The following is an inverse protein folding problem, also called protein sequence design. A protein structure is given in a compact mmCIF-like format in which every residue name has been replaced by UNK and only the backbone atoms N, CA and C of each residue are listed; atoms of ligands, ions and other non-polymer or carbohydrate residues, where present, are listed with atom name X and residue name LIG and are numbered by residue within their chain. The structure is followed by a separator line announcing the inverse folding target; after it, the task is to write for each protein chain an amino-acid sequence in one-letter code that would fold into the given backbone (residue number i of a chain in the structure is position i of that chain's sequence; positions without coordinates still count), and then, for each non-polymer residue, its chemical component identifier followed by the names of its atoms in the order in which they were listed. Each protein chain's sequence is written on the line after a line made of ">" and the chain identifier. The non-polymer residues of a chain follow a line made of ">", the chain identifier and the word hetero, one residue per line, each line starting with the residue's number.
data_IF_885903277956
#
_entry.id   IF_885903277956
#
_cell.length_a   1.000
_cell.length_b   1.000
_cell.length_c   1.000
_cell.angle_alpha   90.00
_cell.angle_beta   90.00
_cell.angle_gamma   90.00
#
_symmetry.space_group_name_H-M   'P 1'
#
loop_
_entity.id
_entity.type
_entity.pdbx_description
1 polymer ?
#
# COMPACT_ATOMS: atom_id res chain seq x y z
N UNK A 1 -17.19 7.53 -37.78
CA UNK A 1 -16.93 8.42 -37.13
C UNK A 1 -16.29 8.99 -35.75
N UNK A 2 -14.53 8.76 -35.65
CA UNK A 2 -13.77 8.69 -34.29
C UNK A 2 -14.38 10.09 -33.51
N UNK A 3 -14.65 9.86 -32.48
CA UNK A 3 -14.56 11.38 -31.67
C UNK A 3 -12.95 11.21 -30.64
N UNK A 4 -12.12 12.38 -31.71
CA UNK A 4 -10.85 12.40 -30.69
C UNK A 4 -11.29 13.21 -29.49
N UNK A 5 -10.60 12.31 -27.74
CA UNK A 5 -10.34 13.44 -26.62
C UNK A 5 -9.02 13.92 -26.60
N UNK A 6 -9.20 15.38 -26.78
CA UNK A 6 -7.99 16.09 -26.47
C UNK A 6 -8.31 16.97 -25.11
N UNK A 7 -7.38 16.41 -24.00
CA UNK A 7 -6.92 17.31 -22.85
C UNK A 7 -5.47 17.72 -22.46
N UNK A 8 -5.83 19.09 -22.19
CA UNK A 8 -4.29 19.68 -22.12
C UNK A 8 -3.91 20.47 -20.68
N UNK A 9 -2.84 19.91 -20.10
CA UNK A 9 -2.86 21.11 -18.74
C UNK A 9 -1.30 21.48 -19.16
N UNK A 10 -1.09 22.83 -18.72
CA UNK A 10 0.48 23.64 -18.41
C UNK A 10 0.73 24.04 -17.16
N UNK A 11 1.77 23.46 -17.01
CA UNK A 11 2.69 23.96 -15.13
C UNK A 11 3.70 25.24 -16.05
N UNK A 12 4.03 26.17 -14.25
CA UNK A 12 4.72 26.93 -14.47
C UNK A 12 5.61 26.39 -13.36
N UNK A 13 7.19 26.75 -13.54
CA UNK A 13 7.88 26.09 -12.20
C UNK A 13 8.54 27.43 -11.83
N UNK A 14 8.67 28.05 -10.38
CA UNK A 14 9.19 28.77 -9.35
C UNK A 14 10.06 27.66 -8.51
N UNK A 15 10.89 27.70 -7.74
CA UNK A 15 12.17 28.63 -7.55
C UNK A 15 13.01 28.58 -6.21
N UNK A 16 14.00 27.80 -5.91
CA UNK A 16 14.55 27.34 -5.13
C UNK A 16 15.69 28.44 -4.20
N UNK A 17 15.47 28.45 -2.91
CA UNK A 17 16.16 29.39 -2.49
C UNK A 17 17.09 28.92 -1.53
N UNK A 18 18.54 29.06 -1.40
CA UNK A 18 19.61 28.23 -0.49
C UNK A 18 19.68 27.97 1.07
N UNK A 19 19.89 27.05 1.05
CA UNK A 19 20.73 26.28 2.88
C UNK A 19 21.68 27.09 3.47
N UNK A 20 21.79 27.71 4.66
CA UNK A 20 23.32 27.83 5.47
C UNK A 20 23.37 26.83 6.53
N UNK A 21 24.35 26.16 6.09
CA UNK A 21 25.26 25.08 7.31
C UNK A 21 25.82 25.80 8.93
N UNK A 22 25.35 25.33 9.51
CA UNK A 22 26.45 24.81 10.48
C UNK A 22 27.48 24.15 10.86
N UNK A 23 28.82 24.85 11.68
CA UNK A 23 29.96 24.24 11.23
C UNK A 23 30.25 23.33 12.85
N UNK A 24 31.12 22.67 12.50
CA UNK A 24 31.34 21.59 13.63
C UNK A 24 32.12 21.78 14.97
N UNK A 25 31.09 21.18 15.77
CA UNK A 25 31.75 21.31 17.54
C UNK A 25 32.86 20.25 17.87
N UNK A 26 34.23 20.41 18.36
CA UNK A 26 34.70 19.28 18.32
C UNK A 26 34.70 17.95 19.50
N UNK A 27 35.25 16.56 19.08
CA UNK A 27 35.10 15.46 19.50
C UNK A 27 35.49 15.64 21.37
N UNK A 28 34.92 14.79 22.04
CA UNK A 28 35.17 14.81 23.37
C UNK A 28 36.00 13.15 23.29
N UNK A 29 36.63 13.10 24.03
CA UNK A 29 37.84 11.66 24.48
C UNK A 29 37.35 10.71 25.34
N UNK A 30 37.28 9.32 24.84
CA UNK A 30 37.31 7.80 25.37
C UNK A 30 38.47 7.66 26.41
N UNK A 31 37.94 7.34 27.34
CA UNK A 31 39.17 6.95 28.34
C UNK A 31 38.82 4.79 28.45
N UNK A 32 39.78 4.12 28.33
CA UNK A 32 38.85 2.33 28.22
C UNK A 32 39.45 2.34 30.35
N UNK A 33 38.24 1.79 30.53
CA UNK A 33 38.07 0.42 31.60
C UNK A 33 38.52 -0.12 31.39
N UNK A 34 39.34 -1.25 31.74
CA UNK A 34 39.92 -2.45 31.71
C UNK A 34 38.94 -3.35 32.78
N UNK A 35 38.41 -4.39 32.18
CA UNK A 35 38.11 -5.78 32.78
C UNK A 35 38.12 -7.04 32.04
N UNK A 36 39.21 -7.47 33.16
CA UNK A 36 39.33 -9.04 32.61
C UNK A 36 37.86 -9.70 32.42
N UNK A 37 37.96 -11.22 31.61
CA UNK A 37 37.03 -12.00 31.23
C UNK A 37 36.52 -13.09 32.50
N UNK A 38 35.39 -12.53 33.02
CA UNK A 38 34.97 -13.99 33.85
C UNK A 38 34.10 -14.83 32.31
N UNK A 39 34.73 -15.69 32.99
CA UNK A 39 34.10 -17.00 31.53
C UNK A 39 32.58 -17.80 32.35
N UNK A 40 31.65 -17.02 31.97
CA UNK A 40 30.65 -17.49 32.04
C UNK A 40 30.45 -18.88 31.01
N UNK A 41 30.00 -20.17 31.39
CA UNK A 41 30.01 -21.32 31.08
C UNK A 41 28.85 -20.78 29.95
N UNK A 42 28.56 -20.56 28.73
CA UNK A 42 27.42 -20.54 28.08
C UNK A 42 26.96 -22.01 27.70
N UNK A 43 25.92 -22.61 28.52
CA UNK A 43 24.90 -23.51 28.56
C UNK A 43 24.66 -23.37 26.93
N UNK A 44 24.19 -24.16 25.87
CA UNK A 44 24.37 -24.67 25.37
C UNK A 44 22.41 -24.26 24.79
N UNK A 45 22.08 -22.04 25.12
CA UNK A 45 20.96 -22.47 24.79
C UNK A 45 20.27 -22.50 23.54
N UNK A 46 19.55 -23.75 23.66
CA UNK A 46 18.74 -24.47 22.52
C UNK A 46 18.13 -23.37 21.75
N UNK A 47 18.22 -23.11 20.12
CA UNK A 47 17.71 -22.48 19.09
C UNK A 47 16.06 -22.69 19.12
N UNK A 48 15.61 -22.51 19.78
CA UNK A 48 14.13 -22.23 19.91
C UNK A 48 13.12 -21.09 18.85
N UNK A 49 13.84 -21.52 17.73
CA UNK A 49 13.63 -21.03 16.39
C UNK A 49 11.90 -21.52 16.23
N UNK A 50 10.93 -20.06 16.11
CA UNK A 50 9.77 -20.66 15.93
C UNK A 50 9.75 -21.18 14.45
N UNK A 51 8.18 -22.18 14.54
CA UNK A 51 7.80 -22.77 13.39
C UNK A 51 8.22 -21.71 12.19
N UNK A 52 8.76 -22.15 11.03
CA UNK A 52 8.38 -21.42 9.88
C UNK A 52 6.31 -21.41 8.94
N UNK A 53 6.22 -20.06 8.82
CA UNK A 53 4.87 -20.21 8.85
C UNK A 53 4.78 -20.56 7.05
N UNK A 54 3.93 -21.51 6.71
CA UNK A 54 3.13 -21.91 5.49
C UNK A 54 2.38 -21.88 5.20
N UNK A 55 1.24 -21.48 5.95
CA UNK A 55 0.33 -21.49 5.85
C UNK A 55 -0.34 -20.24 5.76
N UNK A 56 -1.87 -19.64 5.13
CA UNK A 56 -2.33 -18.56 5.13
C UNK A 56 -2.81 -18.35 6.89
N UNK A 57 -3.23 -19.16 7.50
CA UNK A 57 -3.46 -18.93 9.08
C UNK A 57 -1.54 -18.87 9.79
N UNK A 58 -1.26 -19.43 9.52
CA UNK A 58 0.59 -19.40 10.18
C UNK A 58 0.74 -17.59 10.26
N UNK A 59 0.79 -17.39 8.63
CA UNK A 59 1.02 -16.40 8.15
C UNK A 59 0.26 -15.30 9.00
N UNK A 60 -0.75 -15.19 9.09
CA UNK A 60 -1.90 -14.44 10.05
C UNK A 60 -1.59 -14.57 11.79
N UNK A 61 -1.44 -15.64 12.01
CA UNK A 61 -0.61 -15.44 13.30
C UNK A 61 0.28 -14.77 13.70
N UNK A 62 1.88 -15.03 13.06
CA UNK A 62 2.84 -14.29 13.30
C UNK A 62 2.78 -12.86 12.69
N UNK A 63 1.76 -12.20 12.47
CA UNK A 63 1.13 -11.03 12.46
C UNK A 63 0.84 -10.52 13.79
N UNK A 64 -0.34 -11.47 14.26
CA UNK A 64 -0.71 -11.10 15.65
C UNK A 64 0.21 -11.17 16.56
N UNK A 65 1.20 -12.15 16.63
CA UNK A 65 1.93 -12.38 17.95
C UNK A 65 2.93 -11.04 17.89
N UNK A 66 3.06 -10.52 16.23
CA UNK A 66 4.01 -8.91 16.54
C UNK A 66 2.98 -7.76 16.70
N UNK A 67 1.84 -7.67 16.59
CA UNK A 67 0.45 -7.00 17.15
C UNK A 67 0.27 -7.13 18.83
N UNK A 68 0.08 -8.20 19.24
CA UNK A 68 0.33 -8.25 20.82
C UNK A 68 1.56 -8.06 21.48
N UNK A 69 2.80 -7.94 21.03
CA UNK A 69 3.89 -8.25 21.71
C UNK A 69 4.20 -8.93 21.79
N UNK A 70 4.21 -10.43 21.61
CA UNK A 70 4.63 -11.67 22.48
C UNK A 70 5.94 -11.97 21.25
N UNK A 71 6.76 -11.18 20.43
CA UNK A 71 8.02 -11.47 19.59
C UNK A 71 7.64 -11.36 18.21
N UNK A 72 9.10 -11.08 17.72
CA UNK A 72 8.85 -11.09 16.08
C UNK A 72 9.46 -12.56 15.83
N UNK A 73 9.24 -13.75 16.65
CA UNK A 73 9.72 -15.01 16.37
C UNK A 73 9.18 -15.62 14.64
N UNK A 74 7.89 -15.08 14.21
CA UNK A 74 7.35 -15.57 12.98
C UNK A 74 8.35 -14.70 11.54
N UNK A 75 8.36 -13.40 12.24
CA UNK A 75 9.21 -13.12 11.26
C UNK A 75 10.59 -13.09 10.73
N UNK A 76 10.96 -13.94 12.45
CA UNK A 76 12.87 -14.15 12.23
C UNK A 76 12.71 -15.60 11.72
N UNK A 77 11.77 -16.50 11.67
CA UNK A 77 11.89 -17.50 10.99
C UNK A 77 11.98 -17.38 9.51
N UNK A 78 10.66 -16.53 8.88
CA UNK A 78 11.15 -16.14 7.70
C UNK A 78 12.30 -15.31 6.79
N UNK A 79 12.99 -14.54 7.57
CA UNK A 79 14.06 -14.17 7.38
C UNK A 79 15.66 -15.23 7.16
N UNK A 80 15.22 -15.99 8.54
CA UNK A 80 16.26 -17.20 8.67
C UNK A 80 16.33 -18.29 7.21
N UNK A 81 15.39 -18.26 6.80
CA UNK A 81 15.41 -18.62 5.15
C UNK A 81 15.70 -18.24 3.97
N UNK A 82 16.31 -17.29 3.89
CA UNK A 82 16.88 -16.28 3.21
C UNK A 82 15.70 -16.56 1.62
N UNK A 83 14.41 -16.79 1.88
CA UNK A 83 13.12 -16.86 0.61
C UNK A 83 12.89 -15.87 0.17
N UNK A 84 13.27 -15.33 -0.37
CA UNK A 84 12.72 -13.68 -1.31
C UNK A 84 10.95 -13.97 -1.26
N UNK A 85 10.61 -15.39 -1.13
CA UNK A 85 8.84 -15.03 -1.37
C UNK A 85 8.29 -14.96 -0.45
N UNK A 86 8.66 -14.72 1.08
CA UNK A 86 8.45 -13.93 2.17
C UNK A 86 7.84 -12.23 2.15
N UNK A 87 9.28 -11.64 1.10
CA UNK A 87 8.74 -10.15 0.73
C UNK A 87 7.60 -9.70 0.86
N UNK A 88 6.46 -10.07 -0.63
CA UNK A 88 5.54 -10.02 -0.32
C UNK A 88 4.16 -9.56 1.03
N UNK A 89 4.74 -10.80 1.67
CA UNK A 89 3.98 -11.00 3.02
C UNK A 89 4.22 -9.93 4.50
N UNK A 90 5.93 -9.30 4.16
CA UNK A 90 6.52 -8.56 4.63
C UNK A 90 5.74 -7.01 4.57
N UNK A 91 5.60 -6.91 3.24
CA UNK A 91 5.45 -5.72 2.60
C UNK A 91 3.60 -5.66 2.98
N UNK A 92 3.00 -6.73 2.80
CA UNK A 92 1.18 -6.80 3.29
C UNK A 92 1.55 -5.99 4.88
N UNK A 93 2.79 -6.58 5.72
CA UNK A 93 2.63 -6.50 7.57
C UNK A 93 2.66 -5.50 7.55
N UNK A 94 3.96 -4.09 6.37
CA UNK A 94 4.06 -3.07 6.61
C UNK A 94 2.70 -1.68 6.35
N UNK A 95 1.97 -2.09 5.55
CA UNK A 95 0.93 -1.75 5.25
C UNK A 95 0.24 -1.23 6.79
N UNK A 96 -0.03 -2.21 7.56
CA UNK A 96 -0.79 -2.56 8.51
C UNK A 96 -0.08 -2.37 10.13
N UNK A 97 1.11 -2.02 9.80
CA UNK A 97 2.07 -1.48 10.69
C UNK A 97 2.11 -0.14 11.71
N UNK A 98 0.68 0.30 11.20
CA UNK A 98 0.75 1.33 12.01
C UNK A 98 -0.14 1.02 13.31
N UNK A 99 -0.36 -0.54 13.46
CA UNK A 99 -1.34 -1.28 14.29
C UNK A 99 -0.22 -1.73 15.37
N UNK A 100 1.22 -1.63 15.04
CA UNK A 100 1.71 -2.87 15.56
C UNK A 100 2.87 -1.89 16.25
N UNK A 101 3.27 -0.58 16.26
CA UNK A 101 3.78 0.17 16.87
C UNK A 101 5.66 0.15 16.05
N UNK A 102 6.39 1.42 16.72
CA UNK A 102 7.51 1.48 16.02
C UNK A 102 8.27 0.79 16.10
N UNK A 103 8.63 -0.34 17.32
CA UNK A 103 9.68 -1.40 16.91
C UNK A 103 9.48 -2.34 16.22
N UNK A 104 8.13 -2.72 15.99
CA UNK A 104 8.04 -3.92 15.11
C UNK A 104 6.98 -3.67 13.39
N UNK A 105 7.14 -2.40 13.17
CA UNK A 105 7.45 -1.64 12.11
C UNK A 105 8.75 -1.75 11.72
N UNK A 106 10.02 -1.53 12.48
CA UNK A 106 10.97 -1.39 12.17
C UNK A 106 11.82 -2.64 11.93
N UNK A 107 11.12 -3.56 12.49
CA UNK A 107 11.46 -4.95 12.44
C UNK A 107 10.92 -5.69 11.20
N UNK A 108 9.96 -5.41 10.95
CA UNK A 108 9.41 -4.88 9.59
C UNK A 108 10.51 -5.18 8.56
N UNK A 109 10.66 -3.81 8.17
CA UNK A 109 11.71 -3.14 7.55
C UNK A 109 12.84 -3.71 7.17
N UNK A 110 13.89 -3.95 8.73
CA UNK A 110 14.81 -4.71 8.65
C UNK A 110 14.98 -6.40 7.85
N UNK A 111 13.72 -6.83 7.88
CA UNK A 111 13.20 -8.29 7.15
C UNK A 111 13.52 -7.79 6.09
N UNK A 112 12.39 -7.17 5.25
CA UNK A 112 12.27 -6.99 4.19
C UNK A 112 13.84 -6.33 3.62
N UNK A 113 14.96 -5.55 3.88
CA UNK A 113 16.22 -5.54 3.47
C UNK A 113 16.98 -6.71 3.74
N UNK A 114 17.04 -7.95 4.88
CA UNK A 114 17.43 -8.41 4.70
C UNK A 114 17.09 -10.11 3.45
N UNK A 115 15.90 -9.85 2.87
CA UNK A 115 15.36 -11.23 2.30
C UNK A 115 15.94 -10.35 0.88
N UNK A 116 15.19 -9.43 0.24
CA UNK A 116 15.64 -8.22 -0.78
C UNK A 116 16.78 -8.36 -1.61
N UNK A 117 17.75 -8.07 -0.59
CA UNK A 117 19.49 -7.94 -0.62
C UNK A 117 19.47 -6.77 -1.62
N UNK A 118 18.38 -6.07 -1.55
CA UNK A 118 18.42 -4.40 -2.56
C UNK A 118 19.84 -3.80 -1.38
N UNK A 119 20.00 -2.32 -2.63
CA UNK A 119 21.60 -2.06 -2.00
C UNK A 119 21.40 -0.65 -1.35
N UNK A 120 22.10 -0.16 -0.48
CA UNK A 120 21.48 0.74 0.10
C UNK A 120 21.67 2.02 -0.49
N UNK A 121 22.05 2.48 -2.26
CA UNK A 121 21.84 3.22 -2.95
C UNK A 121 20.63 3.20 -3.42
N UNK A 122 19.72 2.49 -3.97
CA UNK A 122 18.89 1.91 -3.90
C UNK A 122 17.73 2.19 -3.08
N UNK A 123 17.90 2.92 -1.85
CA UNK A 123 17.05 3.15 -0.73
C UNK A 123 17.02 4.27 -0.06
N UNK A 124 17.86 4.57 -0.95
CA UNK A 124 17.30 6.69 -0.31
C UNK A 124 16.23 6.99 0.31
N UNK A 125 16.45 7.06 1.51
CA UNK A 125 15.20 7.68 2.46
C UNK A 125 13.68 6.90 1.62
N UNK A 126 13.01 6.02 1.10
CA UNK A 126 12.15 5.80 0.46
C UNK A 126 11.43 4.85 1.18
N UNK A 127 12.88 3.65 1.61
CA UNK A 127 12.40 2.21 1.85
C UNK A 127 12.08 2.13 3.07
N UNK A 128 11.73 3.36 3.83
CA UNK A 128 10.89 3.47 4.95
C UNK A 128 9.60 3.55 5.17
N UNK A 129 8.84 4.00 3.77
CA UNK A 129 7.31 3.55 2.95
C UNK A 129 7.15 2.73 2.47
N UNK A 130 5.94 2.17 2.45
CA UNK A 130 5.53 1.09 2.15
C UNK A 130 5.13 1.12 0.51
N UNK A 131 4.76 1.97 -0.19
CA UNK A 131 4.75 2.38 -1.26
C UNK A 131 5.79 2.34 -2.24
N UNK A 132 7.01 2.58 -1.29
CA UNK A 132 8.33 1.99 -2.02
C UNK A 132 8.40 0.73 -2.25
N UNK A 133 7.89 -0.43 -0.92
CA UNK A 133 8.28 -1.45 -1.23
C UNK A 133 7.20 -2.23 -2.50
N UNK A 134 6.18 -1.71 -2.11
CA UNK A 134 5.03 -1.98 -3.27
C UNK A 134 5.52 -2.14 -4.91
N UNK A 135 6.39 -0.94 -4.99
CA UNK A 135 6.45 -0.36 -6.39
C UNK A 135 7.97 -1.23 -6.56
N UNK A 136 9.09 -1.61 -5.90
CA UNK A 136 9.78 -2.83 -5.86
C UNK A 136 9.60 -4.05 -5.91
N UNK A 137 8.77 -4.52 -5.23
CA UNK A 137 7.82 -6.06 -6.11
C UNK A 137 7.27 -6.19 -6.97
N UNK A 138 6.64 -4.87 -7.92
CA UNK A 138 5.94 -4.73 -9.11
C UNK A 138 7.04 -4.72 -9.75
N UNK A 139 8.53 -4.44 -9.89
CA UNK A 139 9.68 -4.52 -10.46
C UNK A 139 10.04 -6.13 -10.44
N UNK A 140 10.06 -6.83 -9.21
CA UNK A 140 10.61 -7.83 -9.27
C UNK A 140 9.52 -9.14 -9.25
N UNK A 141 9.21 -9.25 -10.56
CA UNK A 141 7.83 -10.02 -11.31
C UNK A 141 8.12 -11.76 -10.96
N UNK A 142 9.58 -12.08 -10.44
CA UNK A 142 9.75 -13.83 -10.10
C UNK A 142 9.48 -14.03 -9.13
N UNK A 143 9.47 -12.69 -8.14
CA UNK A 143 9.32 -12.79 -6.59
C UNK A 143 7.76 -13.36 -6.39
N UNK A 144 6.93 -14.72 -6.28
CA UNK A 144 5.83 -15.16 -5.87
C UNK A 144 5.82 -15.16 -4.28
N UNK A 145 4.54 -15.09 -3.79
CA UNK A 145 4.37 -15.43 -2.65
C UNK A 145 4.51 -16.96 -2.28
N UNK A 146 4.77 -17.06 -0.87
CA UNK A 146 4.67 -18.64 -0.40
C UNK A 146 3.90 -19.26 -0.61
N UNK A 147 3.78 -20.79 -0.49
CA UNK A 147 2.73 -21.44 -0.24
C UNK A 147 1.39 -20.55 0.80
N UNK A 148 0.17 -20.67 0.20
CA UNK A 148 -0.47 -20.32 1.33
C UNK A 148 -0.88 -18.50 1.31
N UNK A 149 -0.28 -17.48 0.66
CA UNK A 149 0.08 -16.25 0.54
C UNK A 149 -1.55 -15.90 -0.43
N UNK A 150 -2.16 -16.02 -0.88
CA UNK A 150 -2.86 -15.86 -1.49
C UNK A 150 -4.07 -15.84 -0.52
N UNK A 151 -4.81 -16.93 0.28
CA UNK A 151 -5.56 -17.15 1.19
C UNK A 151 -4.94 -16.23 2.40
N UNK A 152 -3.80 -15.76 3.05
CA UNK A 152 -3.52 -15.19 3.72
C UNK A 152 -3.77 -13.82 3.32
N UNK A 153 -3.34 -13.07 2.37
CA UNK A 153 -3.55 -11.68 1.66
C UNK A 153 -5.38 -11.48 1.72
N UNK A 154 -6.10 -12.74 1.16
CA UNK A 154 -7.72 -12.37 1.79
C UNK A 154 -8.03 -12.16 2.91
N UNK A 155 -7.43 -12.81 3.79
CA UNK A 155 -7.99 -12.66 5.35
C UNK A 155 -7.44 -11.60 6.12
N UNK A 156 -6.23 -11.17 5.40
CA UNK A 156 -5.52 -9.93 5.99
C UNK A 156 -6.30 -8.48 5.43
N UNK A 157 -6.58 -9.02 4.37
CA UNK A 157 -7.90 -7.39 3.88
C UNK A 157 -9.04 -7.90 4.27
N UNK A 158 -9.67 -9.08 4.44
CA UNK A 158 -11.08 -9.31 4.80
C UNK A 158 -10.85 -8.80 6.22
N UNK A 159 -10.10 -9.02 7.26
CA UNK A 159 -10.00 -8.33 8.60
C UNK A 159 -9.57 -6.88 8.43
N UNK A 160 -8.70 -6.54 8.09
CA UNK A 160 -7.88 -4.64 8.14
C UNK A 160 -9.13 -4.14 7.35
N UNK A 161 -9.63 -4.31 6.21
CA UNK A 161 -10.34 -3.12 5.54
C UNK A 161 -12.20 -3.47 5.36
N UNK A 162 -12.24 -4.81 4.92
CA UNK A 162 -13.84 -4.98 4.42
C UNK A 162 -13.92 -6.96 4.35
N UNK A 163 -14.87 -6.95 5.24
CA UNK A 163 -15.03 -8.44 5.22
C UNK A 163 -15.18 -8.89 4.20
N UNK A 164 -15.95 -8.16 2.83
CA UNK A 164 -16.35 -9.09 1.67
C UNK A 164 -14.72 -9.19 0.61
N UNK A 165 -13.58 -8.89 0.87
CA UNK A 165 -12.63 -8.85 0.03
C UNK A 165 -11.84 -10.52 0.21
N UNK A 166 -12.80 -10.99 0.84
CA UNK A 166 -12.71 -12.72 0.63
C UNK A 166 -13.12 -13.03 -0.32
N UNK A 167 -14.28 -12.65 -1.06
CA UNK A 167 -14.55 -12.90 -2.56
C UNK A 167 -13.93 -12.84 -3.41
N UNK A 168 -12.72 -11.98 -3.51
CA UNK A 168 -11.79 -12.03 -4.75
C UNK A 168 -10.63 -12.44 -4.39
N UNK A 169 -9.87 -12.61 -2.93
CA UNK A 169 -8.85 -12.96 -2.77
C UNK A 169 -8.90 -14.01 -1.59
N UNK A 170 -8.64 -15.49 -2.11
CA UNK A 170 -8.56 -16.66 -1.45
C UNK A 170 -7.50 -17.79 -1.58
N UNK A 171 -7.66 -19.17 -0.96
CA UNK A 171 -6.41 -19.75 -1.31
C UNK A 171 -7.38 -20.49 -2.66
N UNK A 172 -6.71 -20.43 -3.66
CA UNK A 172 -6.80 -21.36 -4.92
C UNK A 172 -7.57 -20.75 -5.80
N UNK A 173 -7.75 -19.28 -5.83
CA UNK A 173 -8.08 -18.10 -6.31
C UNK A 173 -7.73 -18.26 -7.87
N UNK A 174 -8.08 -18.32 -9.10
CA UNK A 174 -7.73 -18.47 -10.53
C UNK A 174 -7.60 -16.78 -10.40
N UNK A 175 -5.92 -16.67 -11.01
CA UNK A 175 -5.58 -15.37 -11.26
C UNK A 175 -4.77 -15.12 -12.59
N UNK A 176 -5.29 -13.99 -13.30
CA UNK A 176 -4.56 -13.38 -14.46
C UNK A 176 -3.95 -12.14 -14.22
N UNK A 177 -3.60 -11.75 -12.93
CA UNK A 177 -3.08 -10.40 -12.40
C UNK A 177 -2.01 -10.96 -11.09
N UNK A 178 -0.82 -10.46 -10.88
CA UNK A 178 -0.01 -11.17 -10.07
C UNK A 178 -0.75 -10.50 -8.21
N UNK A 179 -1.12 -11.81 -7.21
CA UNK A 179 -1.52 -11.24 -6.43
C UNK A 179 -0.80 -10.48 -5.34
N UNK A 180 0.27 -10.53 -5.58
CA UNK A 180 1.33 -9.57 -4.75
C UNK A 180 1.16 -8.22 -5.31
N UNK A 181 0.87 -7.65 -6.53
CA UNK A 181 0.58 -6.15 -7.14
C UNK A 181 -0.70 -5.99 -6.34
N UNK A 182 -1.60 -6.53 -5.98
CA UNK A 182 -3.34 -6.51 -5.45
C UNK A 182 -2.70 -5.34 -4.03
N UNK A 183 -3.37 -4.47 -4.11
CA UNK A 183 -3.10 -3.55 -2.97
C UNK A 183 -4.84 -2.55 -2.21
N UNK A 184 -4.88 -2.60 -0.92
CA UNK A 184 -5.63 -2.05 -0.77
C UNK A 184 -5.49 -0.54 -0.73
N UNK A 185 -6.82 0.41 -1.72
CA UNK A 185 -6.47 2.08 -2.06
C UNK A 185 -6.94 2.72 -0.96
N UNK A 186 -6.96 2.57 0.21
CA UNK A 186 -7.24 3.22 0.95
C UNK A 186 -9.55 3.53 1.53
N UNK A 187 -10.22 3.07 0.80
CA UNK A 187 -11.76 3.04 0.95
C UNK A 187 -12.20 1.91 0.76
N UNK A 188 -13.26 1.12 1.98
CA UNK A 188 -13.48 -0.19 1.41
C UNK A 188 -14.57 -0.31 0.63
N UNK A 189 -15.05 -1.57 0.12
CA UNK A 189 -16.03 -1.90 -0.76
C UNK A 189 -17.41 -0.81 -0.80
N UNK A 190 -17.60 -0.16 -1.63
CA UNK A 190 -18.63 1.07 -1.85
C UNK A 190 -18.79 1.87 -0.90
N UNK A 191 -17.42 2.38 -0.04
CA UNK A 191 -17.05 3.32 0.34
C UNK A 191 -17.48 4.68 0.14
N UNK A 192 -16.90 4.90 -1.46
CA UNK A 192 -17.05 5.77 -2.19
C UNK A 192 -18.58 5.54 -3.32
N UNK A 193 -19.48 6.34 -2.62
CA UNK A 193 -21.08 6.11 -3.56
C UNK A 193 -21.11 6.74 -4.84
N UNK A 194 -21.48 6.01 -5.87
CA UNK A 194 -21.56 6.29 -7.02
C UNK A 194 -22.59 6.76 -7.04
N UNK A 195 -23.11 7.60 -8.12
CA UNK A 195 -24.12 8.63 -8.53
C UNK A 195 -24.72 7.89 -9.53
N UNK A 196 -25.94 7.40 -9.14
CA UNK A 196 -27.04 6.61 -9.51
C UNK A 196 -28.41 7.13 -10.01
N UNK A 197 -28.61 7.47 -11.40
CA UNK A 197 -29.71 8.99 -11.79
C UNK A 197 -29.52 10.12 -11.57
N UNK A 198 -28.60 10.54 -11.00
CA UNK A 198 -28.59 11.99 -10.29
C UNK A 198 -29.86 12.85 -10.52
N UNK A 199 -30.15 13.58 -9.68
CA UNK A 199 -30.50 14.41 -9.81
C UNK A 199 -30.40 15.78 -10.86
N UNK A 200 -30.57 15.99 -11.55
CA UNK A 200 -30.26 16.98 -13.08
C UNK A 200 -31.06 18.85 -12.57
N UNK A 201 -30.20 19.42 -12.73
CA UNK A 201 -31.00 20.79 -12.66
C UNK A 201 -30.20 21.60 -14.07
N UNK A 202 -31.14 22.97 -14.45
CA UNK A 202 -30.71 23.76 -15.47
C UNK A 202 -29.42 24.45 -15.02
N UNK A 203 -28.33 24.81 -16.19
CA UNK A 203 -27.78 25.50 -15.83
C UNK A 203 -27.83 27.40 -15.05
N UNK A 204 -29.08 27.66 -15.40
CA UNK A 204 -29.21 28.74 -14.67
C UNK A 204 -29.55 28.49 -13.34
N UNK A 205 -29.95 27.03 -12.77
CA UNK A 205 -29.92 27.17 -11.07
C UNK A 205 -28.76 26.41 -10.46
N UNK A 206 -27.76 26.37 -11.23
CA UNK A 206 -26.25 25.67 -10.81
C UNK A 206 -25.32 26.90 -10.23
N UNK A 207 -25.96 27.59 -9.04
CA UNK A 207 -25.11 28.78 -8.73
C UNK A 207 -23.43 28.17 -7.49
N UNK A 208 -23.71 26.82 -7.41
CA UNK A 208 -22.64 26.22 -7.32
C UNK A 208 -21.02 25.70 -8.06
N UNK A 209 -21.45 26.30 -8.95
CA UNK A 209 -20.48 26.56 -10.08
C UNK A 209 -20.07 27.47 -10.66
N UNK A 210 -18.73 27.91 -10.69
CA UNK A 210 -17.77 29.37 -11.20
C UNK A 210 -17.85 29.08 -12.96
N UNK A 211 -17.48 30.08 -13.73
CA UNK A 211 -17.65 29.90 -15.01
C UNK A 211 -16.20 29.34 -15.13
N UNK A 212 -15.27 29.25 -14.69
CA UNK A 212 -13.83 28.43 -14.94
C UNK A 212 -13.89 26.56 -14.47
N UNK A 213 -15.53 26.40 -13.99
CA UNK A 213 -15.07 24.84 -13.61
C UNK A 213 -15.32 23.97 -14.74
N UNK A 214 -14.79 23.02 -14.02
CA UNK A 214 -14.07 21.77 -15.36
C UNK A 214 -15.59 20.96 -15.23
N UNK A 215 -16.60 20.51 -16.16
CA UNK A 215 -17.15 19.22 -16.17
C UNK A 215 -17.52 18.72 -17.36
N UNK A 216 -17.71 17.60 -17.25
CA UNK A 216 -17.71 16.05 -18.44
C UNK A 216 -19.27 16.41 -19.35
N UNK A 217 -19.05 16.99 -20.47
CA UNK A 217 -20.08 17.23 -20.83
C UNK A 217 -20.29 15.55 -21.75
N UNK A 218 -21.74 15.10 -21.79
CA UNK A 218 -22.08 14.18 -22.67
C UNK A 218 -23.01 14.63 -23.47
N UNK A 219 -23.48 13.71 -24.55
CA UNK A 219 -24.20 14.58 -25.27
C UNK A 219 -24.74 12.91 -26.23
N UNK A 220 -25.85 12.23 -25.73
CA UNK A 220 -26.49 11.25 -26.59
C UNK A 220 -28.28 11.69 -27.28
N UNK A 221 -28.31 11.15 -28.64
CA UNK A 221 -29.36 11.53 -28.92
C UNK A 221 -30.21 12.85 -29.22
N UNK A 222 -29.12 14.15 -28.98
CA UNK A 222 -30.01 15.25 -28.91
C UNK A 222 -30.24 16.18 -26.95
N UNK A 223 -29.95 14.64 -26.44
CA UNK A 223 -30.07 15.11 -25.03
C UNK A 223 -28.54 15.48 -24.50
N UNK A 224 -28.18 16.53 -23.77
CA UNK A 224 -26.70 16.84 -23.23
C UNK A 224 -27.16 16.82 -21.85
N UNK A 225 -25.75 16.73 -21.22
CA UNK A 225 -25.89 16.71 -19.87
C UNK A 225 -24.36 17.09 -19.30
N UNK A 226 -24.17 17.72 -18.46
CA UNK A 226 -23.23 18.00 -17.87
C UNK A 226 -22.97 17.69 -16.68
N UNK A 227 -21.45 16.82 -15.72
CA UNK A 227 -21.16 16.56 -14.60
C UNK A 227 -20.11 17.21 -14.39
N UNK A 228 -20.39 17.74 -13.35
CA UNK A 228 -19.33 18.42 -12.46
C UNK A 228 -18.48 17.72 -12.19
N UNK A 229 -16.85 18.01 -12.86
CA UNK A 229 -15.51 17.23 -11.88
C UNK A 229 -15.60 17.66 -10.31
N UNK A 230 -16.15 18.77 -9.85
CA UNK A 230 -15.74 18.82 -8.42
C UNK A 230 -16.72 17.71 -8.10
N UNK A 231 -17.63 17.62 -8.28
CA UNK A 231 -19.17 16.56 -7.81
C UNK A 231 -18.43 14.83 -8.42
N UNK A 232 -18.16 14.98 -9.23
CA UNK A 232 -17.45 13.65 -9.81
C UNK A 232 -16.15 13.05 -9.12
N UNK A 233 -15.28 14.41 -8.36
CA UNK A 233 -13.94 13.42 -7.90
C UNK A 233 -14.25 12.92 -6.06
N UNK A 234 -15.94 13.28 -5.90
CA UNK A 234 -15.94 12.61 -4.44
C UNK A 234 -16.79 11.53 -4.67
N UNK A 235 -17.23 11.18 -6.08
CA UNK A 235 -18.56 9.90 -6.04
C UNK A 235 -17.63 8.98 -7.34
N UNK A 236 -16.37 9.23 -8.23
CA UNK A 236 -15.71 9.00 -8.75
C UNK A 236 -16.44 8.04 -9.89
N UNK A 237 -17.88 7.85 -9.75
CA UNK A 237 -18.74 7.27 -11.04
C UNK A 237 -19.86 7.72 -11.09
N UNK A 238 -20.75 7.81 -12.17
CA UNK A 238 -22.31 8.10 -12.29
C UNK A 238 -22.53 7.30 -13.64
N UNK A 239 -23.26 6.75 -12.85
CA UNK A 239 -24.66 5.77 -13.71
C UNK A 239 -25.57 6.34 -14.32
N UNK A 240 -25.78 6.31 -15.57
CA UNK A 240 -26.89 7.30 -16.03
C UNK A 240 -27.54 6.66 -17.11
N UNK A 241 -28.69 7.66 -17.80
CA UNK A 241 -29.50 7.18 -19.11
C UNK A 241 -30.07 9.01 -19.29
N UNK A 242 -28.93 8.83 -20.75
CA UNK A 242 -29.43 10.21 -21.41
C UNK A 242 -29.45 9.70 -22.59
N UNK A 243 -30.59 10.51 -23.34
CA UNK A 243 -31.07 10.74 -24.54
C UNK A 243 -31.97 8.70 -24.69
N UNK A 244 -31.73 8.03 -23.69
CA UNK A 244 -32.46 6.69 -23.95
C UNK A 244 -31.08 5.96 -23.70
N UNK A 245 -29.98 6.42 -24.28
CA UNK A 245 -28.86 5.34 -23.99
C UNK A 245 -28.33 5.17 -22.29
N UNK A 246 -28.37 4.12 -21.70
CA UNK A 246 -27.40 4.04 -20.49
C UNK A 246 -26.15 3.66 -20.70
N UNK A 247 -24.95 4.64 -19.59
CA UNK A 247 -23.80 4.70 -19.46
C UNK A 247 -23.18 4.90 -18.28
N UNK A 248 -22.09 4.49 -18.12
CA UNK A 248 -21.34 5.31 -16.87
C UNK A 248 -20.35 5.77 -17.12
N UNK A 249 -19.29 6.53 -16.53
CA UNK A 249 -18.43 7.52 -16.53
C UNK A 249 -17.82 7.47 -15.21
N UNK A 250 -16.62 6.65 -15.54
CA UNK A 250 -16.06 6.68 -14.47
C UNK A 250 -14.47 8.16 -14.48
N UNK A 251 -14.07 8.52 -13.72
CA UNK A 251 -13.12 9.88 -13.27
C UNK A 251 -11.92 9.53 -12.93
#
# INVERSE_FOLDING_TARGET
>A
MSALFSVALAGCAAGSTPVNAPTPTPAATVSPSAASPETVDQESRGSNTAPLPKSASALINAYLELARGDGDSGVQAMVDTGDPSYIPVLVDYLRFSALLGEDNRNTIIRALFDLSGAAPDELEGSAQFWDWWVRWVGKHTEIKGPEGYHGFKGRLFSRMVDPEQSDFIHSGVDTRIRVEEIVWGGVARDGIPDLTNPRVITPGEADYLFDDDRVFGVSFNGEHRAYPLRILNAHEMANDVVGGVPFALAY
#
